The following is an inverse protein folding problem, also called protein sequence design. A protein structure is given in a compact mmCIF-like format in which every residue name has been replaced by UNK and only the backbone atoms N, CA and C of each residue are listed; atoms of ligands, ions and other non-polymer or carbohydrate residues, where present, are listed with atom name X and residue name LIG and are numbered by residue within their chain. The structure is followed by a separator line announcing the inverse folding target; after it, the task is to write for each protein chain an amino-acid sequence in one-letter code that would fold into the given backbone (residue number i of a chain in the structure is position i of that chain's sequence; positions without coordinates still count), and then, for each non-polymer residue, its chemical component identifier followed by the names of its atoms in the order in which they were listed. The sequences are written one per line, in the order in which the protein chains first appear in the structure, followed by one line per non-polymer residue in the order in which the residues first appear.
data_IF_983013796305
#
_entry.id   IF_983013796305
#
_cell.length_a   1.000
_cell.length_b   1.000
_cell.length_c   1.000
_cell.angle_alpha   90.00
_cell.angle_beta   90.00
_cell.angle_gamma   90.00
#
_symmetry.space_group_name_H-M   'P 1'
#
loop_
_entity.id
_entity.type
_entity.pdbx_description
1 polymer ?
#
# COMPACT_ATOMS: atom_id res chain seq x y z
N UNK A 1 7.06 22.32 13.47
CA UNK A 1 8.12 21.33 12.35
C UNK A 1 7.84 21.62 11.52
N UNK A 2 8.94 21.80 10.69
CA UNK A 2 9.06 22.05 9.05
C UNK A 2 9.00 20.81 8.38
N UNK A 3 8.06 20.07 8.37
CA UNK A 3 8.32 19.62 7.40
C UNK A 3 8.40 19.89 5.64
N UNK A 4 9.79 20.01 5.43
CA UNK A 4 10.36 20.33 3.93
C UNK A 4 9.50 19.18 3.66
N UNK A 5 8.74 19.81 2.36
CA UNK A 5 8.34 18.82 1.30
C UNK A 5 9.53 18.17 1.18
N UNK A 6 9.68 16.45 0.75
CA UNK A 6 10.79 15.81 0.23
C UNK A 6 10.91 16.02 -1.18
N UNK A 7 9.96 16.11 -1.86
CA UNK A 7 10.12 16.75 -3.12
C UNK A 7 9.26 17.89 -3.46
N UNK A 8 9.94 18.99 -4.38
CA UNK A 8 9.13 19.96 -5.27
C UNK A 8 8.09 20.13 -5.76
N UNK A 9 7.46 20.94 -6.38
CA UNK A 9 6.43 20.87 -7.11
C UNK A 9 6.69 20.68 -8.53
N UNK A 10 7.75 20.66 -9.04
CA UNK A 10 8.16 20.40 -10.21
C UNK A 10 9.29 19.65 -10.06
N UNK A 11 9.49 18.47 -9.83
CA UNK A 11 10.37 17.67 -9.62
C UNK A 11 11.67 17.51 -10.60
N UNK A 12 12.87 17.46 -10.16
CA UNK A 12 13.78 17.07 -11.00
C UNK A 12 13.84 15.55 -11.52
N UNK A 13 14.59 15.28 -12.61
CA UNK A 13 14.07 13.89 -13.56
C UNK A 13 14.55 12.99 -12.35
N UNK A 14 15.28 12.84 -11.75
CA UNK A 14 16.04 11.67 -10.83
C UNK A 14 14.49 12.06 -9.49
N UNK A 15 13.78 13.00 -9.24
CA UNK A 15 12.79 12.77 -8.20
C UNK A 15 11.41 12.00 -9.05
N UNK A 16 12.06 12.61 -9.86
CA UNK A 16 10.37 11.82 -10.82
C UNK A 16 10.55 10.20 -11.08
N UNK A 17 12.16 10.15 -11.60
CA UNK A 17 12.09 8.62 -11.47
C UNK A 17 11.49 7.99 -10.21
N UNK A 18 12.36 8.46 -8.77
CA UNK A 18 12.29 8.02 -7.80
C UNK A 18 10.70 7.66 -7.23
N UNK A 19 9.89 8.94 -7.65
CA UNK A 19 8.14 9.08 -7.55
C UNK A 19 7.75 7.78 -8.67
N UNK A 20 7.58 7.71 -9.70
CA UNK A 20 7.29 6.93 -10.57
C UNK A 20 7.64 5.07 -10.14
N UNK A 21 9.09 5.20 -9.35
CA UNK A 21 9.05 3.52 -8.76
C UNK A 21 9.05 3.64 -7.35
N UNK A 22 8.47 4.80 -6.61
CA UNK A 22 7.42 4.52 -5.72
C UNK A 22 5.92 4.10 -5.81
N UNK A 23 5.50 4.57 -6.71
CA UNK A 23 4.07 4.53 -7.93
C UNK A 23 3.96 2.99 -7.54
N UNK A 24 4.82 2.46 -8.74
CA UNK A 24 5.00 1.43 -9.22
C UNK A 24 5.31 -0.22 -7.82
N UNK A 25 5.82 0.39 -7.25
CA UNK A 25 6.12 -0.70 -5.82
C UNK A 25 4.94 -0.70 -4.87
N UNK A 26 3.73 0.59 -5.24
CA UNK A 26 2.58 0.93 -4.20
C UNK A 26 1.17 0.06 -4.93
N UNK A 27 1.90 -0.12 -6.36
CA UNK A 27 0.78 -0.57 -7.28
C UNK A 27 1.37 -2.43 -7.21
N UNK A 28 2.21 -2.53 -6.77
CA UNK A 28 2.76 -4.14 -6.99
C UNK A 28 2.35 -4.49 -5.44
N UNK A 29 2.10 -3.84 -4.09
CA UNK A 29 1.91 -3.68 -2.71
C UNK A 29 0.34 -4.42 -3.06
N UNK A 30 -0.35 -3.15 -3.51
CA UNK A 30 -1.92 -3.57 -3.42
C UNK A 30 -2.15 -4.89 -4.06
N UNK A 31 -1.73 -5.14 -5.25
CA UNK A 31 -1.67 -6.50 -6.21
C UNK A 31 -1.67 -7.84 -5.07
N UNK A 32 -0.38 -7.36 -4.65
CA UNK A 32 -0.06 -8.55 -3.49
C UNK A 32 -1.20 -8.97 -2.68
N UNK A 33 -1.15 -7.64 -2.03
CA UNK A 33 -2.60 -7.72 -0.83
C UNK A 33 -4.28 -8.16 -1.33
N UNK A 34 -4.45 -7.89 -2.35
CA UNK A 34 -5.65 -8.13 -2.96
C UNK A 34 -5.56 -9.47 -3.09
N UNK A 35 -4.72 -10.34 -3.21
CA UNK A 35 -4.89 -11.93 -3.78
C UNK A 35 -4.40 -12.35 -2.36
N UNK A 36 -4.17 -11.67 -1.50
CA UNK A 36 -3.50 -12.54 -0.26
C UNK A 36 -5.06 -12.06 0.54
N UNK A 37 -5.90 -11.14 0.37
CA UNK A 37 -7.08 -10.78 0.86
C UNK A 37 -7.97 -12.06 0.47
N UNK A 38 -8.08 -12.24 -1.03
CA UNK A 38 -8.96 -13.29 -1.58
C UNK A 38 -9.04 -14.59 -1.21
N UNK A 39 -7.93 -14.54 -0.71
CA UNK A 39 -7.36 -16.40 0.40
C UNK A 39 -8.31 -16.19 1.56
N UNK A 40 -8.51 -14.94 2.23
CA UNK A 40 -9.16 -15.10 3.58
C UNK A 40 -10.34 -15.18 3.73
N UNK A 41 -10.72 -15.99 4.21
CA UNK A 41 -12.51 -16.53 4.30
C UNK A 41 -12.98 -15.62 4.87
N UNK A 42 -14.00 -15.22 4.42
CA UNK A 42 -14.90 -13.72 5.29
C UNK A 42 -15.48 -14.40 6.49
N UNK A 43 -15.01 -15.24 7.06
CA UNK A 43 -15.75 -15.44 8.73
C UNK A 43 -14.83 -15.31 9.53
N UNK A 44 -13.42 -14.97 8.83
CA UNK A 44 -12.07 -14.81 9.48
C UNK A 44 -12.15 -13.51 10.19
N UNK A 45 -13.04 -12.75 10.36
CA UNK A 45 -13.52 -11.12 10.69
C UNK A 45 -13.91 -10.09 10.05
N UNK A 46 -14.13 -8.93 10.40
CA UNK A 46 -14.96 -7.93 9.56
C UNK A 46 -13.45 -7.09 8.11
N UNK A 47 -14.37 -6.77 7.12
CA UNK A 47 -13.46 -6.44 6.10
C UNK A 47 -12.33 -5.35 6.20
N UNK A 48 -12.77 -4.48 7.49
CA UNK A 48 -11.45 -3.53 8.15
C UNK A 48 -10.14 -4.88 8.98
N UNK A 49 -11.13 -5.76 9.50
CA UNK A 49 -9.85 -6.46 10.33
C UNK A 49 -9.21 -7.42 9.40
N UNK A 50 -9.66 -8.08 8.36
CA UNK A 50 -8.87 -8.80 7.50
C UNK A 50 -7.75 -8.03 6.15
N UNK A 51 -8.28 -6.62 6.05
CA UNK A 51 -7.48 -5.78 5.09
C UNK A 51 -6.19 -5.20 6.78
N UNK A 52 -6.76 -4.91 7.53
CA UNK A 52 -5.61 -5.02 8.65
C UNK A 52 -4.40 -5.85 9.19
N UNK A 53 -4.92 -6.88 8.84
CA UNK A 53 -4.44 -8.05 8.46
C UNK A 53 -2.48 -7.95 7.82
N UNK A 54 -3.02 -7.70 6.57
CA UNK A 54 -2.02 -7.88 5.61
C UNK A 54 -1.35 -6.37 6.01
N UNK A 55 -1.82 -5.20 6.48
CA UNK A 55 -0.97 -4.17 7.03
C UNK A 55 -0.24 -4.46 7.97
N UNK A 56 -0.43 -5.23 8.94
CA UNK A 56 0.30 -5.63 9.73
C UNK A 56 1.89 -6.93 9.99
N UNK A 57 1.43 -7.57 8.09
CA UNK A 57 2.45 -8.31 7.37
C UNK A 57 3.88 -7.31 7.31
N UNK A 58 3.07 -6.10 6.66
CA UNK A 58 4.14 -4.72 6.07
C UNK A 58 5.54 -5.24 6.80
N UNK A 59 6.18 -5.60 8.16
CA UNK A 59 7.47 -6.21 8.39
C UNK A 59 7.83 -6.89 7.82
N UNK A 60 7.40 -7.80 7.78
CA UNK A 60 8.15 -9.42 7.32
C UNK A 60 8.10 -9.16 5.95
N UNK A 61 7.41 -8.56 5.29
CA UNK A 61 7.16 -8.68 3.76
C UNK A 61 8.41 -7.36 2.74
N UNK A 62 8.96 -6.16 4.13
CA UNK A 62 10.37 -5.51 4.07
C UNK A 62 11.47 -6.38 4.33
N UNK A 63 11.92 -7.64 4.84
CA UNK A 63 12.69 -8.34 5.03
C UNK A 63 13.22 -8.77 3.65
N UNK A 64 12.43 -9.15 2.55
CA UNK A 64 12.61 -9.90 1.31
C UNK A 64 12.36 -9.44 0.04
N UNK A 65 11.39 -8.00 0.00
CA UNK A 65 11.28 -7.16 -0.80
C UNK A 65 11.32 -5.50 -0.87
N UNK A 66 13.78 -5.98 -1.07
CA UNK A 66 14.08 -4.00 -0.65
C UNK A 66 13.19 -3.10 -1.49
N UNK A 67 12.70 -2.94 -2.39
CA UNK A 67 11.79 -1.69 -2.85
C UNK A 67 10.62 -1.08 -1.58
N UNK A 68 10.22 -2.22 -1.03
CA UNK A 68 9.52 -1.66 0.02
C UNK A 68 10.06 -0.79 1.02
N UNK A 69 11.34 -0.89 1.32
CA UNK A 69 12.10 -0.53 2.68
C UNK A 69 12.67 0.96 2.19
N UNK A 70 12.53 1.41 0.80
CA UNK A 70 12.56 2.84 0.66
C UNK A 70 11.23 3.48 0.43
N UNK A 71 10.38 2.74 0.94
CA UNK A 71 8.82 3.64 0.97
C UNK A 71 8.10 3.70 2.15
N UNK A 72 7.73 4.75 2.37
CA UNK A 72 7.49 5.40 4.11
C UNK A 72 6.44 3.89 4.08
N UNK A 73 6.27 3.80 5.27
CA UNK A 73 5.58 2.21 5.88
C UNK A 73 3.99 2.89 5.68
N UNK A 74 3.67 4.36 5.87
CA UNK A 74 2.13 5.10 5.89
C UNK A 74 1.44 4.78 4.66
N UNK A 75 2.66 5.20 3.14
CA UNK A 75 2.11 5.40 1.92
C UNK A 75 1.92 3.63 1.68
N UNK A 76 2.89 2.48 1.59
CA UNK A 76 2.53 1.30 1.82
C UNK A 76 1.01 0.56 2.07
N UNK A 77 1.25 0.99 3.74
CA UNK A 77 -0.30 0.67 4.20
C UNK A 77 -1.31 1.15 3.65
N UNK A 78 -1.29 2.71 3.28
CA UNK A 78 -2.37 3.65 2.44
C UNK A 78 -2.71 2.54 1.14
N UNK A 79 -1.96 2.33 0.21
CA UNK A 79 -1.92 1.01 -0.82
C UNK A 79 -3.38 0.23 -0.13
N UNK A 80 -2.75 -0.96 0.29
CA UNK A 80 -3.69 -1.95 0.84
C UNK A 80 -4.96 -1.29 1.67
N UNK A 81 -5.21 -0.33 1.88
CA UNK A 81 -6.32 0.23 2.76
C UNK A 81 -7.48 0.86 1.09
N UNK A 82 -6.92 0.90 0.48
CA UNK A 82 -7.54 0.72 -0.88
C UNK A 82 -8.55 -0.08 -1.02
N UNK A 83 -8.27 -1.57 -0.28
CA UNK A 83 -9.18 -2.47 -1.08
C UNK A 83 -10.36 -2.66 -0.07
N UNK A 84 -10.72 -1.88 1.42
CA UNK A 84 -11.74 -1.56 1.96
C UNK A 84 -12.95 -0.60 0.94
N UNK A 85 -12.36 0.31 0.59
CA UNK A 85 -13.04 1.72 -0.44
C UNK A 85 -13.77 0.75 -2.04
N UNK A 86 -12.71 -0.16 -2.29
CA UNK A 86 -13.40 -1.02 -3.35
C UNK A 86 -14.27 -1.79 -2.91
N UNK A 87 -14.03 -2.54 -1.94
CA UNK A 87 -15.07 -3.51 -1.88
C UNK A 87 -16.73 -3.04 -1.24
N UNK A 88 -16.07 -1.49 -0.52
CA UNK A 88 -17.72 -0.97 -0.24
C UNK A 88 -18.32 -0.77 -1.72
N UNK A 89 -17.49 0.10 -2.22
CA UNK A 89 -18.18 0.39 -3.54
C UNK A 89 -19.16 -0.42 -4.33
N UNK A 90 -18.58 -1.99 -4.51
CA UNK A 90 -18.79 -2.98 -4.90
C UNK A 90 -20.32 -3.66 -4.29
N UNK A 91 -20.59 -3.03 -3.52
CA UNK A 91 -21.74 -3.26 -2.58
C UNK A 91 -22.91 -2.47 -2.72
N UNK A 92 -23.01 -1.23 -3.23
CA UNK A 92 -23.67 -0.23 -3.75
C UNK A 92 -24.01 -0.13 -4.98
N UNK A 93 -23.76 -0.90 -5.87
CA UNK A 93 -24.11 -0.91 -7.43
C UNK A 93 -24.42 -1.94 -7.81
#
# INVERSE_FOLDING_TARGET
MHYADRYCLHPTESQQETLDSHRDTCRQRYNHALTEFEQIPKPAGTLNQRVRQLCDQLPDLKDWWDELTDLCSTVAQAAVMRIVKQSQSSLTT
#
